data_IF_624628614267
#
_entry.id   IF_624628614267
#
_cell.length_a   1.000
_cell.length_b   1.000
_cell.length_c   1.000
_cell.angle_alpha   90.00
_cell.angle_beta   90.00
_cell.angle_gamma   90.00
#
_symmetry.space_group_name_H-M   'P 1'
#
loop_
_entity.id
_entity.type
_entity.pdbx_description
1 polymer ?
#
# COMPACT_ATOMS: atom_id res chain seq x y z
N UNK A 1 -23.69 2.87 7.91
CA UNK A 1 -22.64 3.75 7.55
C UNK A 1 -21.36 2.51 7.72
N UNK A 2 -20.56 1.86 6.89
CA UNK A 2 -20.38 0.89 6.76
C UNK A 2 -18.64 1.13 6.80
N UNK A 3 -18.27 0.77 8.14
CA UNK A 3 -17.10 0.60 8.49
C UNK A 3 -15.93 0.64 7.94
N UNK A 4 -15.39 2.36 7.77
CA UNK A 4 -13.93 2.14 6.92
C UNK A 4 -12.51 1.64 7.77
N UNK A 5 -12.19 0.28 7.54
CA UNK A 5 -11.47 -0.34 7.99
C UNK A 5 -10.28 -0.16 7.14
N UNK A 6 -8.84 -0.04 7.62
CA UNK A 6 -7.74 0.09 6.54
C UNK A 6 -7.43 -0.95 6.66
N UNK A 7 -6.13 -1.60 5.83
CA UNK A 7 -5.38 -2.37 5.75
C UNK A 7 -4.59 -2.61 6.51
N UNK A 8 -4.06 -1.41 7.81
CA UNK A 8 -3.02 -1.56 8.46
C UNK A 8 -3.66 -1.90 9.64
N UNK A 9 -5.20 -1.29 9.85
CA UNK A 9 -6.21 -1.56 11.00
C UNK A 9 -6.45 -3.19 10.86
N UNK A 10 -7.05 -3.69 10.08
CA UNK A 10 -7.35 -4.91 9.51
C UNK A 10 -5.82 -5.76 9.79
N UNK A 11 -4.77 -5.51 9.59
CA UNK A 11 -3.71 -6.56 9.97
C UNK A 11 -3.63 -6.34 11.48
N UNK A 12 -3.64 -5.31 12.09
CA UNK A 12 -3.27 -5.71 13.44
C UNK A 12 -4.75 -5.93 14.25
N UNK A 13 -5.88 -5.65 14.14
CA UNK A 13 -6.74 -6.30 14.96
C UNK A 13 -6.60 -7.99 14.51
N UNK A 14 -5.96 -8.23 13.17
CA UNK A 14 -6.33 -9.95 12.95
C UNK A 14 -5.16 -10.52 14.08
N UNK A 15 -3.70 -10.04 14.20
CA UNK A 15 -2.96 -10.30 14.86
C UNK A 15 -3.39 -10.01 16.35
N UNK A 16 -4.00 -9.38 16.98
CA UNK A 16 -4.45 -9.50 18.07
C UNK A 16 -5.50 -10.98 18.87
N UNK A 17 -6.01 -11.22 17.79
CA UNK A 17 -6.94 -12.31 18.01
C UNK A 17 -6.16 -13.82 17.95
N UNK A 18 -4.70 -13.52 18.01
CA UNK A 18 -3.70 -15.07 18.17
C UNK A 18 -2.06 -14.24 19.38
N UNK A 19 -2.67 -14.88 20.55
CA UNK A 19 -1.80 -14.34 21.79
C UNK A 19 -0.48 -14.64 21.52
N UNK A 20 0.19 -15.90 20.81
CA UNK A 20 1.15 -16.22 20.65
C UNK A 20 1.90 -15.58 19.37
N UNK A 21 1.25 -14.76 18.74
CA UNK A 21 1.79 -14.54 17.40
C UNK A 21 2.97 -12.97 18.04
N UNK A 22 4.22 -13.48 16.98
CA UNK A 22 5.31 -12.74 17.41
C UNK A 22 5.17 -11.53 16.77
N UNK A 23 4.45 -10.99 15.70
CA UNK A 23 4.39 -9.70 15.56
C UNK A 23 5.04 -10.14 13.62
N UNK A 24 5.55 -11.03 13.43
CA UNK A 24 6.58 -11.08 12.41
C UNK A 24 5.88 -11.35 10.75
N UNK A 25 4.46 -11.64 11.13
CA UNK A 25 3.74 -11.83 9.88
C UNK A 25 3.21 -10.80 9.65
N UNK A 26 3.01 -9.86 10.80
CA UNK A 26 2.78 -8.34 10.16
C UNK A 26 3.40 -7.93 9.84
N UNK A 27 4.81 -7.41 10.44
CA UNK A 27 5.74 -6.79 9.78
C UNK A 27 6.04 -6.71 8.50
N UNK A 28 6.04 -8.20 7.95
CA UNK A 28 6.03 -8.53 6.91
C UNK A 28 4.72 -8.51 5.81
N UNK A 29 3.76 -8.18 6.31
CA UNK A 29 2.59 -7.81 5.40
C UNK A 29 2.42 -5.72 5.79
N UNK A 30 3.07 -5.32 6.31
CA UNK A 30 3.35 -3.86 6.55
C UNK A 30 4.29 -3.61 5.29
N UNK A 31 5.42 -4.61 5.17
CA UNK A 31 6.35 -4.10 4.12
C UNK A 31 5.95 -4.79 2.85
N UNK A 32 5.30 -6.09 2.29
CA UNK A 32 4.67 -5.44 1.18
C UNK A 32 3.40 -3.97 1.00
N UNK A 33 2.63 -3.78 1.86
CA UNK A 33 1.56 -2.73 1.62
C UNK A 33 2.55 -1.37 1.44
N UNK A 34 3.76 -1.03 1.87
CA UNK A 34 4.68 -0.38 1.08
C UNK A 34 5.18 -0.09 0.03
N UNK A 35 5.47 -1.44 -0.17
CA UNK A 35 6.33 -1.89 -1.13
C UNK A 35 5.01 -1.53 -2.65
N UNK A 36 4.16 -2.25 -2.14
CA UNK A 36 2.93 -1.65 -3.49
C UNK A 36 2.31 -0.33 -3.53
N UNK A 37 2.71 0.83 -2.34
CA UNK A 37 2.63 2.06 -2.15
C UNK A 37 3.40 2.33 -3.19
N UNK A 38 4.66 2.16 -3.16
CA UNK A 38 5.63 3.24 -3.81
C UNK A 38 5.39 2.28 -5.25
N UNK A 39 5.42 1.28 -5.33
CA UNK A 39 5.14 0.75 -7.00
C UNK A 39 4.05 1.32 -7.60
N UNK A 40 2.80 1.80 -6.93
CA UNK A 40 1.57 2.17 -7.34
C UNK A 40 1.96 4.21 -7.71
N UNK A 41 2.72 4.70 -6.74
CA UNK A 41 3.55 6.15 -6.75
C UNK A 41 4.30 6.04 -8.30
N UNK A 42 5.40 4.80 -8.32
CA UNK A 42 5.51 4.76 -10.18
C UNK A 42 4.74 4.93 -11.29
N UNK A 43 4.08 3.79 -11.15
CA UNK A 43 3.37 3.70 -12.27
C UNK A 43 2.97 4.89 -12.39
N UNK A 44 1.94 6.01 -11.52
CA UNK A 44 1.25 6.78 -11.66
C UNK A 44 2.43 7.97 -12.75
N UNK A 45 3.20 8.26 -11.44
CA UNK A 45 4.34 8.98 -12.56
C UNK A 45 4.45 8.60 -14.09
N UNK A 46 5.13 7.63 -14.41
CA UNK A 46 5.33 7.09 -15.55
C UNK A 46 4.08 7.48 -16.30
N UNK A 47 2.93 7.21 -16.03
CA UNK A 47 1.93 7.64 -16.91
C UNK A 47 1.56 8.84 -16.97
N UNK A 48 2.44 10.00 -15.96
CA UNK A 48 2.33 11.23 -15.81
C UNK A 48 3.35 11.99 -17.04
N UNK A 49 4.32 11.29 -16.66
CA UNK A 49 5.38 11.57 -17.65
C UNK A 49 5.35 11.64 -19.21
N UNK A 50 4.57 9.97 -19.72
CA UNK A 50 4.14 10.29 -21.10
C UNK A 50 2.83 11.18 -20.85
N UNK A 51 2.42 11.77 -20.77
CA UNK A 51 1.29 12.65 -20.69
C UNK A 51 1.52 14.01 -20.93
N UNK A 52 2.55 14.48 -20.04
CA UNK A 52 2.96 15.51 -20.12
C UNK A 52 4.34 16.10 -20.95
N UNK A 53 5.02 14.77 -21.31
CA UNK A 53 6.09 14.36 -22.23
C UNK A 53 5.53 14.63 -23.68
N UNK A 54 4.27 14.44 -24.16
CA UNK A 54 3.40 14.55 -25.17
C UNK A 54 2.63 15.40 -25.29
N UNK A 55 2.93 16.69 -24.63
CA UNK A 55 1.99 17.93 -24.04
C UNK A 55 2.95 19.18 -24.87
N UNK A 56 4.61 18.53 -24.53
CA UNK A 56 5.74 19.61 -24.71
C UNK A 56 6.07 19.42 -26.17
N UNK A 57 5.51 18.68 -26.88
CA UNK A 57 6.03 18.42 -28.60
C UNK A 57 5.44 19.46 -29.66
N UNK A 58 4.82 20.16 -29.60
CA UNK A 58 4.04 21.17 -30.13
C UNK A 58 4.78 22.46 -29.97
#
# INVERSE_FOLDING_TARGET
MGDLITIGRHILDTERNFPEATGQFTGLLQHIALAAKIVAGEVRRAGLVDVIGSAGRS
#
